data_IF_634369582697
#
_entry.id   IF_634369582697
#
_cell.length_a   1.000
_cell.length_b   1.000
_cell.length_c   1.000
_cell.angle_alpha   90.00
_cell.angle_beta   90.00
_cell.angle_gamma   90.00
#
_symmetry.space_group_name_H-M   'P 1'
#
loop_
_entity.id
_entity.type
_entity.pdbx_description
1 polymer ?
#
# COMPACT_ATOMS: atom_id res chain seq x y z
N UNK A 1 11.07 -64.05 -19.45
CA UNK A 1 10.98 -65.48 -19.93
C UNK A 1 9.08 -65.42 -19.19
N UNK A 2 8.32 -64.35 -19.48
CA UNK A 2 6.69 -64.48 -18.74
C UNK A 2 5.93 -63.70 -19.60
N UNK A 3 5.95 -62.77 -20.36
CA UNK A 3 4.97 -61.87 -21.15
C UNK A 3 4.24 -62.52 -21.94
N UNK A 4 4.73 -63.08 -22.89
CA UNK A 4 3.92 -63.94 -23.76
C UNK A 4 3.49 -65.19 -23.25
N UNK A 5 3.12 -65.80 -22.08
CA UNK A 5 2.78 -67.12 -20.95
C UNK A 5 1.51 -66.11 -20.95
N UNK A 6 1.37 -64.90 -20.16
CA UNK A 6 0.36 -64.01 -19.83
C UNK A 6 -0.33 -63.69 -20.72
N UNK A 7 0.15 -63.15 -21.86
CA UNK A 7 -1.06 -62.99 -22.59
C UNK A 7 -2.09 -63.53 -23.56
N UNK A 8 -1.26 -65.32 -23.41
CA UNK A 8 -2.02 -66.09 -23.89
C UNK A 8 -2.98 -66.50 -22.30
N UNK A 9 -3.93 -65.83 -21.24
CA UNK A 9 -4.96 -66.08 -20.79
C UNK A 9 -5.79 -65.15 -21.45
N UNK A 10 -5.74 -63.87 -21.36
CA UNK A 10 -6.31 -62.78 -22.20
C UNK A 10 -6.88 -63.07 -23.71
N UNK A 11 -6.47 -63.87 -24.47
CA UNK A 11 -6.95 -64.46 -26.04
C UNK A 11 -7.99 -65.17 -25.68
N UNK A 12 -9.47 -64.73 -25.56
CA UNK A 12 -10.63 -65.41 -25.52
C UNK A 12 -11.37 -66.33 -26.66
N UNK A 13 -10.43 -66.06 -27.75
CA UNK A 13 -10.56 -67.10 -29.13
C UNK A 13 -9.36 -68.39 -29.38
N UNK A 14 -10.53 -69.30 -29.52
CA UNK A 14 -9.63 -70.25 -30.28
C UNK A 14 -9.04 -70.14 -31.80
N UNK A 15 -7.72 -70.31 -31.45
CA UNK A 15 -6.23 -70.01 -32.60
C UNK A 15 -6.90 -71.16 -33.75
N UNK A 16 -7.04 -70.50 -34.90
CA UNK A 16 -7.29 -71.11 -36.21
C UNK A 16 -5.85 -72.13 -36.27
N UNK A 17 -6.37 -73.48 -36.91
CA UNK A 17 -5.40 -74.40 -37.29
C UNK A 17 -4.25 -73.92 -38.32
N UNK A 18 -2.82 -73.85 -38.18
CA UNK A 18 -1.62 -74.23 -39.31
C UNK A 18 -1.83 -74.09 -40.39
N UNK A 19 -2.57 -75.00 -40.82
CA UNK A 19 -2.82 -75.35 -41.95
C UNK A 19 -3.62 -74.19 -43.09
N UNK A 20 -4.77 -73.69 -42.66
CA UNK A 20 -5.22 -72.50 -42.93
C UNK A 20 -5.07 -70.92 -43.28
N UNK A 21 -3.90 -70.57 -42.45
CA UNK A 21 -2.72 -69.65 -42.29
C UNK A 21 -1.93 -69.38 -43.32
N UNK A 22 -2.37 -68.42 -44.34
CA UNK A 22 -1.32 -67.79 -45.18
C UNK A 22 -0.81 -66.85 -44.57
N UNK A 23 0.47 -66.62 -44.41
CA UNK A 23 1.37 -65.50 -43.43
C UNK A 23 1.66 -64.51 -44.96
N UNK A 24 0.93 -63.39 -44.46
CA UNK A 24 0.60 -62.29 -45.09
C UNK A 24 1.77 -61.24 -44.87
N UNK A 25 3.02 -60.25 -45.37
CA UNK A 25 3.76 -59.57 -45.09
C UNK A 25 3.06 -58.28 -45.12
N UNK A 26 2.35 -58.16 -45.98
CA UNK A 26 1.04 -56.77 -46.38
C UNK A 26 0.13 -56.37 -44.86
N UNK A 27 -0.42 -57.92 -44.96
CA UNK A 27 -1.10 -57.60 -43.86
C UNK A 27 -0.40 -57.01 -42.32
N UNK A 28 0.59 -57.85 -42.03
CA UNK A 28 1.15 -56.99 -40.66
C UNK A 28 1.73 -56.04 -40.92
N UNK A 29 1.94 -55.40 -42.03
CA UNK A 29 2.64 -53.92 -42.26
C UNK A 29 1.37 -52.74 -41.59
N UNK A 30 0.03 -53.39 -42.36
CA UNK A 30 -0.89 -52.89 -42.41
C UNK A 30 -1.70 -53.16 -40.78
N UNK A 31 -1.41 -53.75 -39.95
CA UNK A 31 -2.01 -53.93 -38.55
C UNK A 31 -1.18 -53.07 -38.21
N UNK A 32 0.42 -53.04 -37.90
CA UNK A 32 0.93 -52.47 -37.27
C UNK A 32 0.95 -50.81 -37.57
N UNK A 33 0.85 -50.46 -38.62
CA UNK A 33 0.15 -49.02 -39.21
C UNK A 33 -1.25 -48.22 -38.38
N UNK A 34 -2.14 -49.29 -38.17
CA UNK A 34 -3.29 -48.83 -37.89
C UNK A 34 -3.14 -48.89 -36.20
N UNK A 35 -2.61 -49.84 -35.97
CA UNK A 35 -2.59 -49.71 -34.58
C UNK A 35 -1.29 -48.42 -33.71
N UNK A 36 -0.31 -48.18 -34.55
CA UNK A 36 0.41 -46.82 -34.25
C UNK A 36 -0.88 -45.52 -34.52
N UNK A 37 -1.85 -45.57 -35.94
CA UNK A 37 -2.46 -44.12 -36.02
C UNK A 37 -4.02 -44.76 -34.86
N UNK A 38 -4.36 -45.86 -34.42
CA UNK A 38 -4.88 -45.32 -33.58
C UNK A 38 -4.31 -45.00 -31.96
N UNK A 39 -3.83 -45.59 -31.56
CA UNK A 39 -2.73 -45.21 -30.38
C UNK A 39 -2.56 -43.57 -30.26
N UNK A 40 -1.91 -42.98 -31.43
CA UNK A 40 -2.00 -41.46 -31.60
C UNK A 40 -3.39 -41.01 -31.67
N UNK A 41 -4.03 -41.47 -32.20
CA UNK A 41 -5.34 -40.69 -31.85
C UNK A 41 -5.96 -40.97 -30.49
N UNK A 42 -5.81 -41.90 -29.59
CA UNK A 42 -5.86 -42.12 -28.28
C UNK A 42 -4.98 -40.97 -27.46
N UNK A 43 -4.04 -40.83 -27.28
CA UNK A 43 -3.17 -40.22 -26.84
C UNK A 43 -3.31 -38.88 -27.38
N UNK A 44 -3.64 -38.34 -28.45
CA UNK A 44 -4.41 -37.22 -28.89
C UNK A 44 -5.35 -36.60 -28.19
N UNK A 45 -6.62 -37.34 -28.02
CA UNK A 45 -8.11 -37.21 -27.56
C UNK A 45 -7.54 -36.75 -26.07
N UNK A 46 -6.80 -37.92 -25.55
CA UNK A 46 -6.62 -38.00 -23.98
C UNK A 46 -5.90 -36.76 -23.51
N UNK A 47 -4.86 -36.48 -23.96
CA UNK A 47 -4.37 -34.75 -23.94
C UNK A 47 -5.29 -33.75 -23.49
N UNK A 48 -6.05 -34.00 -24.87
CA UNK A 48 -7.28 -32.73 -25.07
C UNK A 48 -8.40 -33.03 -23.91
N UNK A 49 -8.75 -33.88 -23.78
CA UNK A 49 -9.92 -34.27 -22.60
C UNK A 49 -9.46 -33.96 -21.56
N UNK A 50 -8.35 -34.16 -20.66
CA UNK A 50 -7.35 -33.62 -19.46
C UNK A 50 -6.94 -32.13 -19.71
N UNK A 51 -7.30 -31.87 -21.10
CA UNK A 51 -7.19 -30.00 -20.78
C UNK A 51 -8.52 -29.87 -19.53
N UNK A 52 -8.25 -28.96 -18.05
CA UNK A 52 -9.12 -28.41 -17.82
C UNK A 52 -9.61 -27.33 -18.27
N UNK A 53 -10.58 -26.88 -18.64
CA UNK A 53 -11.40 -25.94 -19.20
C UNK A 53 -11.59 -24.81 -18.11
N UNK A 54 -10.94 -23.84 -18.22
CA UNK A 54 -11.67 -22.65 -17.01
C UNK A 54 -13.02 -21.59 -17.30
N UNK A 55 -13.62 -22.15 -16.50
CA UNK A 55 -15.11 -21.59 -17.10
C UNK A 55 -15.29 -20.57 -15.56
N UNK A 56 -14.84 -18.90 -16.57
CA UNK A 56 -15.29 -17.96 -15.37
C UNK A 56 -16.81 -18.02 -15.40
N UNK A 57 -16.87 -18.51 -13.92
CA UNK A 57 -18.57 -17.82 -13.64
C UNK A 57 -18.68 -16.60 -12.57
N UNK A 58 -19.52 -15.57 -13.31
CA UNK A 58 -19.88 -14.92 -12.36
C UNK A 58 -20.86 -14.89 -11.00
N UNK A 59 -20.36 -15.24 -9.96
CA UNK A 59 -21.25 -15.51 -8.87
C UNK A 59 -21.72 -13.99 -8.15
N UNK A 60 -22.82 -14.25 -7.83
CA UNK A 60 -23.53 -13.13 -7.07
C UNK A 60 -23.45 -13.36 -5.23
N UNK A 61 -22.22 -12.89 -4.52
CA UNK A 61 -21.90 -12.87 -3.28
C UNK A 61 -22.53 -12.02 -2.45
N UNK A 62 -23.68 -12.96 -1.71
CA UNK A 62 -24.16 -11.57 -0.76
C UNK A 62 -23.18 -11.30 0.05
N UNK A 63 -23.64 -9.46 0.08
CA UNK A 63 -23.06 -8.54 0.89
C UNK A 63 -22.08 -8.86 1.96
N UNK A 64 -21.17 -9.50 2.24
CA UNK A 64 -20.78 -9.42 3.25
C UNK A 64 -20.58 -8.34 3.74
N UNK A 65 -20.39 -7.72 4.52
CA UNK A 65 -20.35 -6.85 5.60
C UNK A 65 -19.15 -6.01 5.60
N UNK A 66 -18.00 -7.23 5.40
CA UNK A 66 -17.20 -6.66 5.32
C UNK A 66 -16.46 -5.71 4.47
N UNK A 67 -15.92 -4.70 4.55
CA UNK A 67 -15.43 -4.00 3.49
C UNK A 67 -14.08 -4.27 3.11
N UNK A 68 -13.79 -3.37 1.72
CA UNK A 68 -12.53 -4.22 1.07
C UNK A 68 -11.01 -3.54 1.82
N UNK A 69 -10.65 -4.86 1.65
CA UNK A 69 -9.40 -4.57 2.08
C UNK A 69 -8.49 -4.59 1.11
N UNK A 70 -7.79 -3.01 0.59
CA UNK A 70 -6.64 -2.78 -0.20
C UNK A 70 -5.21 -2.73 0.20
N UNK A 71 -4.03 -3.37 -0.19
CA UNK A 71 -3.17 -2.95 -0.26
C UNK A 71 -2.38 -2.30 -1.77
N UNK A 72 -1.90 -1.57 -1.56
CA UNK A 72 -1.23 -0.94 -2.38
C UNK A 72 0.43 -0.68 -2.19
N UNK A 73 1.23 -0.21 -3.01
CA UNK A 73 2.68 0.08 -3.33
C UNK A 73 2.67 0.70 -4.74
N UNK A 74 2.81 2.06 -4.38
CA UNK A 74 3.13 3.40 -5.84
C UNK A 74 4.60 4.22 -5.23
N UNK A 75 5.26 4.46 -6.14
CA UNK A 75 6.14 5.23 -6.60
C UNK A 75 5.89 5.84 -7.04
N UNK A 76 6.17 7.23 -7.17
CA UNK A 76 6.21 8.86 -7.52
C UNK A 76 7.50 9.40 -7.28
N UNK A 77 8.18 9.00 -8.53
CA UNK A 77 9.75 9.72 -8.40
C UNK A 77 10.14 11.34 -9.12
N UNK A 78 8.67 11.96 -9.07
CA UNK A 78 8.86 13.51 -9.19
C UNK A 78 8.44 13.82 -8.50
N UNK A 79 7.95 13.59 -7.20
CA UNK A 79 7.45 14.41 -6.12
C UNK A 79 7.65 13.84 -4.83
N UNK A 80 8.09 14.70 -3.73
CA UNK A 80 8.77 15.06 -2.82
C UNK A 80 7.87 14.22 -1.57
N UNK A 81 8.19 13.71 -0.80
CA UNK A 81 7.03 12.98 0.37
C UNK A 81 6.40 13.96 1.43
N UNK A 82 7.32 14.99 1.45
CA UNK A 82 6.78 16.27 2.06
C UNK A 82 5.77 16.91 1.65
N UNK A 83 5.38 16.73 0.56
CA UNK A 83 4.44 17.70 -0.23
C UNK A 83 3.32 17.03 -0.23
N UNK A 84 3.09 15.47 -0.48
CA UNK A 84 2.47 14.49 -1.09
C UNK A 84 1.51 14.09 0.21
N UNK A 85 -0.01 14.57 -0.26
CA UNK A 85 -0.94 14.25 0.66
C UNK A 85 -1.56 13.29 -0.11
N UNK A 86 -2.15 12.18 1.17
CA UNK A 86 -3.07 10.98 0.55
C UNK A 86 -4.32 10.78 1.50
N UNK A 87 -5.46 11.46 0.38
CA UNK A 87 -6.98 11.06 0.97
C UNK A 87 -7.77 10.20 0.55
N UNK A 88 -8.82 9.38 1.23
CA UNK A 88 -9.55 8.26 0.59
C UNK A 88 -10.92 8.46 0.87
N UNK A 89 -11.89 8.44 0.22
CA UNK A 89 -13.30 8.72 -0.29
C UNK A 89 -14.22 7.89 0.04
N UNK A 90 -15.36 7.48 0.54
CA UNK A 90 -16.23 6.52 0.30
C UNK A 90 -17.16 6.91 -0.37
N UNK A 91 -18.02 6.28 -1.14
CA UNK A 91 -19.41 6.24 -1.75
C UNK A 91 -20.18 7.34 -1.65
N UNK A 92 -20.16 7.94 -0.09
CA UNK A 92 -20.78 8.55 0.86
C UNK A 92 -20.33 9.83 0.45
N UNK A 93 -19.21 9.77 -0.14
CA UNK A 93 -18.32 11.29 -0.04
C UNK A 93 -17.58 11.85 0.96
N UNK A 94 -17.73 10.82 2.23
CA UNK A 94 -17.30 10.81 3.70
C UNK A 94 -15.40 10.70 3.46
N UNK A 95 -14.82 11.60 3.86
CA UNK A 95 -13.47 11.56 3.71
C UNK A 95 -13.25 10.73 5.16
N UNK A 96 -12.30 9.11 4.57
CA UNK A 96 -12.26 8.49 5.74
C UNK A 96 -10.92 9.24 6.49
N UNK A 97 -10.70 9.07 7.46
CA UNK A 97 -9.44 9.67 7.84
C UNK A 97 -8.91 9.06 8.62
N UNK A 98 -7.67 8.79 7.49
CA UNK A 98 -6.71 7.34 7.10
C UNK A 98 -6.06 7.09 8.48
N UNK A 99 -5.92 8.46 9.45
CA UNK A 99 -5.20 8.09 10.68
C UNK A 99 -5.76 7.88 12.13
N UNK A 100 -7.16 7.79 11.63
CA UNK A 100 -7.95 8.06 13.49
C UNK A 100 -8.25 6.07 13.33
N UNK A 101 -8.37 5.43 12.41
CA UNK A 101 -9.01 4.23 12.12
C UNK A 101 -7.39 3.33 12.08
N UNK A 102 -7.32 2.44 12.92
CA UNK A 102 -6.09 1.34 14.05
C UNK A 102 -6.25 0.63 12.36
N UNK A 103 -7.14 -0.20 11.56
CA UNK A 103 -6.91 -0.72 10.24
C UNK A 103 -6.21 -0.28 9.44
N UNK A 104 -6.14 1.19 8.79
CA UNK A 104 -5.07 1.67 7.72
C UNK A 104 -3.67 2.49 8.67
N UNK A 105 -2.90 1.88 7.68
CA UNK A 105 -1.55 2.12 8.01
C UNK A 105 -1.09 2.72 6.48
N UNK A 106 -0.48 3.46 6.50
CA UNK A 106 0.10 4.43 5.09
C UNK A 106 1.41 4.74 5.40
N UNK A 107 2.74 4.22 4.79
CA UNK A 107 4.22 4.84 5.33
C UNK A 107 4.52 5.40 4.13
N UNK A 108 5.01 6.73 4.00
CA UNK A 108 5.91 7.43 2.91
C UNK A 108 7.26 7.31 3.33
N UNK A 109 8.49 6.57 2.36
CA UNK A 109 9.70 6.46 2.32
C UNK A 109 10.22 7.24 1.12
N UNK A 110 10.92 8.40 1.73
CA UNK A 110 11.52 9.54 0.59
C UNK A 110 12.72 8.16 -0.41
N UNK A 111 12.76 8.77 -1.66
CA UNK A 111 13.32 7.83 -2.51
C UNK A 111 14.63 9.18 -3.21
N UNK A 112 15.59 8.42 -3.91
CA UNK A 112 16.43 9.37 -4.85
C UNK A 112 15.81 9.21 -6.01
N UNK A 113 16.33 10.41 -6.81
CA UNK A 113 16.05 9.95 -8.65
C UNK A 113 15.99 8.40 -9.18
N UNK A 114 17.53 8.05 -8.67
CA UNK A 114 17.97 6.59 -8.78
C UNK A 114 17.37 5.57 -8.44
N UNK A 115 15.75 5.68 -7.79
CA UNK A 115 14.84 4.85 -7.19
C UNK A 115 15.50 4.45 -5.62
N UNK A 116 16.59 4.39 -5.44
CA UNK A 116 16.98 3.81 -3.90
C UNK A 116 16.15 5.04 -2.86
N UNK A 117 15.41 4.02 -1.64
CA UNK A 117 15.14 4.58 -0.60
C UNK A 117 16.11 5.22 0.41
N UNK A 118 15.39 6.60 0.44
CA UNK A 118 16.22 7.42 1.41
C UNK A 118 15.89 7.34 2.88
N UNK A 119 16.74 7.72 4.11
CA UNK A 119 15.99 7.57 5.14
C UNK A 119 14.79 6.31 5.91
N UNK A 120 14.48 7.00 7.14
CA UNK A 120 13.34 5.96 7.89
C UNK A 120 11.71 6.05 7.23
N UNK A 121 11.15 4.94 6.82
CA UNK A 121 10.02 5.10 6.57
C UNK A 121 9.18 5.97 7.69
N UNK A 122 8.52 6.85 7.27
CA UNK A 122 7.47 7.63 8.03
C UNK A 122 5.76 7.18 7.72
N UNK A 123 5.30 6.59 8.98
CA UNK A 123 3.82 6.64 8.74
C UNK A 123 3.33 8.46 8.58
N UNK A 124 2.20 7.97 8.08
CA UNK A 124 1.36 9.03 7.77
C UNK A 124 0.46 9.32 9.42
N UNK A 125 0.41 10.41 9.83
CA UNK A 125 -0.04 10.79 10.74
C UNK A 125 -0.59 12.74 10.82
N UNK A 126 -1.74 12.50 10.74
CA UNK A 126 -2.42 14.09 10.50
C UNK A 126 -2.39 14.68 11.75
N UNK A 127 -1.81 15.58 11.91
CA UNK A 127 -1.58 16.70 13.56
C UNK A 127 -0.92 15.82 14.30
N UNK A 128 0.22 16.79 14.74
CA UNK A 128 0.98 16.22 15.94
C UNK A 128 -0.23 16.06 17.25
N UNK A 129 -1.15 15.65 17.39
CA UNK A 129 -1.68 15.07 18.16
C UNK A 129 -1.45 14.00 18.64
N UNK A 130 -0.54 13.84 19.78
CA UNK A 130 -0.34 12.81 20.60
C UNK A 130 -1.44 11.62 20.92
N UNK A 131 -2.14 11.04 19.84
CA UNK A 131 -3.11 10.29 19.94
C UNK A 131 -3.03 8.82 20.89
N UNK A 132 -1.56 8.39 21.61
CA UNK A 132 -1.17 7.36 21.70
C UNK A 132 -0.79 7.73 23.09
N UNK A 133 -1.55 7.02 24.41
CA UNK A 133 -0.81 7.54 25.82
C UNK A 133 0.45 7.03 26.11
N UNK A 134 0.68 6.07 25.18
CA UNK A 134 2.19 6.06 25.27
C UNK A 134 3.43 7.12 25.13
N UNK A 135 2.75 8.04 23.94
CA UNK A 135 3.90 8.83 23.55
C UNK A 135 3.82 10.09 24.45
N UNK A 136 2.88 10.51 25.32
CA UNK A 136 2.20 11.18 25.94
C UNK A 136 3.78 10.71 27.43
N UNK A 137 3.42 9.62 28.17
CA UNK A 137 4.07 8.88 29.00
C UNK A 137 5.90 9.24 28.36
N UNK A 138 6.24 9.50 27.77
CA UNK A 138 7.72 9.55 26.84
C UNK A 138 7.94 10.89 27.14
N UNK A 139 7.04 12.05 26.90
CA UNK A 139 7.38 12.99 26.75
C UNK A 139 7.04 13.95 28.02
N UNK A 140 5.85 13.10 28.92
CA UNK A 140 5.92 13.79 30.56
C UNK A 140 7.17 13.18 31.05
N UNK A 141 7.69 12.29 31.17
CA UNK A 141 8.99 11.64 31.89
C UNK A 141 9.83 12.27 31.20
N UNK A 142 10.52 13.27 29.97
CA UNK A 142 11.56 13.68 29.62
C UNK A 142 11.18 15.31 30.41
N UNK A 143 9.87 15.64 30.34
CA UNK A 143 9.67 17.29 30.77
C UNK A 143 9.46 17.22 32.35
N UNK A 144 8.91 16.20 32.89
CA UNK A 144 9.24 15.97 34.56
C UNK A 144 9.94 15.42 35.16
N UNK A 145 10.84 14.60 34.76
CA UNK A 145 11.66 13.81 35.16
C UNK A 145 10.93 12.92 36.08
N UNK A 146 9.71 13.06 36.92
CA UNK A 146 9.10 11.92 37.87
C UNK A 146 8.41 10.77 37.76
N UNK A 147 8.59 10.03 38.31
CA UNK A 147 7.98 8.57 38.46
C UNK A 147 7.10 8.89 38.73
N UNK A 148 5.72 8.12 38.52
CA UNK A 148 4.64 7.82 39.16
C UNK A 148 4.81 6.74 40.85
N UNK A 149 4.03 7.81 41.76
CA UNK A 149 4.47 7.80 43.27
C UNK A 149 4.49 8.37 44.49
N UNK A 150 4.64 9.80 43.52
CA UNK A 150 5.08 10.59 45.03
C UNK A 150 3.82 11.58 44.66
N UNK A 151 3.17 12.39 46.08
CA UNK A 151 2.06 13.26 46.57
C UNK A 151 2.78 14.33 46.02
N UNK A 152 1.51 15.00 45.39
CA UNK A 152 1.51 16.75 44.93
C UNK A 152 1.40 17.31 46.21
N UNK A 153 2.29 17.77 47.26
CA UNK A 153 2.08 18.95 47.91
C UNK A 153 1.97 20.11 47.11
N UNK A 154 0.75 20.85 47.46
CA UNK A 154 0.76 22.61 47.19
C UNK A 154 1.83 23.20 46.94
N UNK A 155 3.03 23.02 46.21
CA UNK A 155 3.86 24.02 46.31
C UNK A 155 3.97 24.98 45.05
N UNK A 156 3.97 26.10 44.63
CA UNK A 156 3.96 27.35 43.73
C UNK A 156 5.30 26.88 43.00
N UNK A 157 4.08 26.48 41.42
CA UNK A 157 4.61 26.19 40.50
C UNK A 157 5.30 27.16 39.54
N UNK A 158 6.45 27.51 39.74
CA UNK A 158 7.14 28.73 38.73
C UNK A 158 7.47 27.90 37.34
N UNK A 159 6.10 28.17 37.12
CA UNK A 159 5.93 27.94 35.49
C UNK A 159 6.99 28.30 34.22
N UNK A 160 8.23 28.09 34.30
CA UNK A 160 9.23 29.05 33.52
C UNK A 160 8.37 29.68 32.53
N UNK A 161 8.30 30.81 32.42
CA UNK A 161 7.59 31.83 31.81
C UNK A 161 7.70 31.11 30.33
N UNK A 162 6.96 30.19 29.42
CA UNK A 162 6.84 29.78 27.71
C UNK A 162 7.41 30.79 27.13
N UNK A 163 9.00 31.12 26.40
CA UNK A 163 9.51 32.17 25.80
C UNK A 163 7.90 31.96 24.51
N UNK A 164 7.35 33.05 24.53
CA UNK A 164 5.85 33.16 23.77
C UNK A 164 6.77 33.59 22.40
N UNK A 165 6.68 32.27 21.30
CA UNK A 165 6.63 32.87 20.04
C UNK A 165 6.76 34.06 19.05
N UNK A 166 6.92 34.76 18.44
CA UNK A 166 6.38 35.54 17.75
C UNK A 166 5.88 35.93 16.54
N UNK A 167 4.63 36.21 16.23
CA UNK A 167 4.37 36.57 15.29
C UNK A 167 4.55 36.86 13.90
N UNK A 168 5.70 38.04 14.14
CA UNK A 168 6.47 38.37 12.86
C UNK A 168 5.51 39.55 12.23
N UNK A 169 4.99 40.77 13.64
CA UNK A 169 4.09 41.61 12.94
C UNK A 169 2.52 41.44 12.51
N UNK A 170 2.20 40.46 12.57
CA UNK A 170 0.75 39.68 12.18
C UNK A 170 -0.05 39.33 12.84
N UNK A 171 1.01 39.02 14.61
CA UNK A 171 -0.50 38.54 15.86
C UNK A 171 -0.72 39.98 16.45
N UNK A 172 -2.15 39.64 17.24
CA UNK A 172 -2.58 40.88 18.00
C UNK A 172 -1.84 41.13 19.36
N UNK A 173 -1.86 41.89 19.72
CA UNK A 173 -1.94 42.27 21.65
C UNK A 173 -1.92 41.17 22.38
N UNK A 174 -0.70 40.10 22.68
CA UNK A 174 -0.62 39.17 23.65
C UNK A 174 -1.32 38.19 22.66
N UNK A 175 -0.70 37.81 21.35
CA UNK A 175 -1.11 36.63 20.45
C UNK A 175 0.30 36.40 20.23
N UNK A 176 0.51 34.68 20.89
CA UNK A 176 1.71 33.68 20.67
C UNK A 176 1.81 32.85 19.50
N UNK A 177 2.11 32.69 18.89
CA UNK A 177 2.79 32.18 17.77
C UNK A 177 3.97 31.04 17.91
N UNK A 178 3.58 30.28 18.23
CA UNK A 178 4.91 28.84 18.45
C UNK A 178 5.06 27.88 17.37
N UNK A 179 4.24 27.71 16.28
CA UNK A 179 4.45 27.47 15.22
C UNK A 179 4.17 27.90 14.22
N UNK A 180 4.73 27.04 12.93
CA UNK A 180 4.78 28.18 11.38
C UNK A 180 3.51 28.03 11.53
N UNK A 181 2.67 26.75 11.46
CA UNK A 181 0.88 27.38 11.48
C UNK A 181 -0.21 28.56 11.99
N UNK A 182 0.75 28.70 13.18
CA UNK A 182 0.44 30.13 14.04
C UNK A 182 0.69 31.29 13.31
N UNK A 183 2.01 31.52 12.41
CA UNK A 183 2.41 32.50 11.83
C UNK A 183 1.52 32.27 10.77
N UNK A 184 1.48 31.80 10.23
CA UNK A 184 0.43 31.56 8.96
C UNK A 184 -0.78 31.94 8.99
N UNK A 185 -1.69 31.73 10.50
CA UNK A 185 -2.83 31.75 10.60
C UNK A 185 -2.97 33.60 10.51
N UNK A 186 -1.93 34.04 11.41
CA UNK A 186 -2.11 35.34 11.96
C UNK A 186 -1.80 36.23 10.56
N UNK A 187 -0.79 35.77 9.42
CA UNK A 187 -0.17 36.33 8.15
C UNK A 187 -1.69 36.44 7.25
N UNK A 188 -2.32 35.34 7.13
CA UNK A 188 -3.61 34.95 6.58
C UNK A 188 -4.91 35.75 7.15
N UNK A 189 -4.96 36.19 8.36
CA UNK A 189 -6.33 37.13 8.95
C UNK A 189 -5.64 38.43 8.56
N UNK A 190 -4.38 38.77 8.65
CA UNK A 190 -4.09 40.31 8.22
C UNK A 190 -3.79 40.51 6.58
N UNK A 191 -4.52 39.40 5.74
CA UNK A 191 -4.08 39.10 4.38
C UNK A 191 -2.79 39.76 3.86
N UNK A 192 -1.74 39.16 4.35
CA UNK A 192 -0.79 39.39 4.05
C UNK A 192 -0.04 37.71 3.83
N UNK A 193 0.20 37.64 2.13
CA UNK A 193 0.80 36.51 1.72
C UNK A 193 2.57 36.05 2.38
N UNK A 194 2.59 35.20 2.71
CA UNK A 194 3.68 34.59 3.31
C UNK A 194 4.61 34.22 2.03
N UNK A 195 5.47 34.48 1.54
CA UNK A 195 6.60 34.24 0.34
C UNK A 195 7.35 33.06 1.07
N UNK A 196 7.71 31.99 0.22
CA UNK A 196 8.57 31.36 0.81
C UNK A 196 10.25 31.61 0.71
N UNK A 197 11.01 33.14 0.10
CA UNK A 197 11.94 33.36 1.24
C UNK A 197 11.57 34.16 2.55
N UNK A 198 10.24 34.77 2.77
CA UNK A 198 10.50 35.21 4.11
C UNK A 198 9.84 33.73 5.03
N UNK A 199 9.75 32.63 4.75
CA UNK A 199 9.35 31.71 5.27
C UNK A 199 10.75 30.36 5.74
N UNK A 200 11.88 31.36 4.92
CA UNK A 200 12.97 30.51 5.23
C UNK A 200 13.82 31.88 6.36
N UNK A 201 13.20 32.44 6.58
CA UNK A 201 13.92 33.60 7.79
C UNK A 201 13.05 33.11 9.07
N UNK A 202 12.00 32.80 9.07
CA UNK A 202 11.40 32.64 10.14
C UNK A 202 11.53 31.19 10.66
N UNK A 203 12.28 31.18 11.84
CA UNK A 203 12.92 29.93 12.61
C UNK A 203 11.53 28.54 12.52
N UNK A 204 10.57 29.02 13.25
CA UNK A 204 8.95 28.75 13.86
C UNK A 204 9.11 27.68 11.99
N UNK A 205 9.06 28.22 10.76
CA UNK A 205 8.70 27.74 9.64
C UNK A 205 9.78 27.35 8.94
N UNK A 206 10.59 27.10 9.48
CA UNK A 206 12.12 26.66 8.56
C UNK A 206 12.33 24.93 8.29
N UNK A 207 11.77 24.54 9.44
CA UNK A 207 11.93 22.56 9.31
C UNK A 207 11.25 22.03 8.41
N UNK A 208 9.87 22.84 7.73
CA UNK A 208 9.17 22.86 6.34
C UNK A 208 9.37 23.03 4.94
N UNK A 209 10.08 24.04 5.39
CA UNK A 209 10.75 24.06 3.68
C UNK A 209 11.94 23.89 3.64
N UNK A 210 12.96 23.21 4.54
CA UNK A 210 14.30 22.53 3.91
C UNK A 210 13.87 21.31 3.35
N UNK A 211 12.14 20.31 3.15
CA UNK A 211 12.17 19.72 1.67
C UNK A 211 11.41 20.09 1.02
N UNK A 212 11.74 21.39 0.76
CA UNK A 212 10.97 22.41 -0.52
C UNK A 212 12.16 22.47 -1.62
N UNK A 213 13.26 22.43 -1.29
CA UNK A 213 14.41 22.34 -1.53
C UNK A 213 15.18 20.63 -2.79
N UNK A 214 14.34 19.94 -2.29
CA UNK A 214 14.26 18.61 -2.92
C UNK A 214 13.86 18.29 -4.15
N UNK A 215 14.09 19.40 -4.74
CA UNK A 215 13.92 19.08 -6.42
C UNK A 215 14.37 18.07 -7.09
N UNK A 216 14.99 17.11 -6.98
CA UNK A 216 15.11 15.29 -7.26
C UNK A 216 14.78 14.41 -6.47
N UNK A 217 13.77 14.59 -5.65
CA UNK A 217 13.28 13.92 -4.46
C UNK A 217 11.99 12.96 -5.32
N UNK A 218 12.03 11.46 -5.15
CA UNK A 218 10.70 11.18 -5.35
C UNK A 218 10.11 10.18 -3.99
N UNK A 219 8.69 9.69 -4.08
CA UNK A 219 8.31 9.16 -2.83
C UNK A 219 7.27 7.74 -3.02
N UNK A 220 8.09 6.86 -2.05
CA UNK A 220 7.10 5.54 -1.84
C UNK A 220 6.08 5.67 -1.40
N UNK A 221 4.53 5.23 -1.63
CA UNK A 221 3.88 4.89 -0.50
C UNK A 221 3.53 3.05 -0.43
N UNK A 222 3.73 3.38 0.43
CA UNK A 222 2.70 1.64 1.00
C UNK A 222 1.81 2.00 1.64
N UNK A 223 0.69 1.04 1.83
CA UNK A 223 -0.15 0.98 2.97
C UNK A 223 -1.17 0.21 2.40
N UNK A 224 -2.06 -0.32 3.51
CA UNK A 224 -3.39 -0.69 3.84
C UNK A 224 -4.44 0.27 4.02
N UNK A 225 -5.61 0.40 3.38
CA UNK A 225 -6.93 0.96 3.23
C UNK A 225 -7.94 -0.09 3.43
N UNK A 226 -8.72 0.26 3.99
CA UNK A 226 -9.86 -0.79 4.34
C UNK A 226 -11.50 0.14 3.80
N UNK A 227 -11.56 0.05 2.49
CA UNK A 227 -12.94 0.87 1.91
C UNK A 227 -14.48 0.05 2.22
N UNK A 228 -15.03 0.94 2.36
CA UNK A 228 -16.54 0.13 2.27
C UNK A 228 -16.80 -0.79 1.48
N UNK A 229 -17.90 -1.66 1.46
CA UNK A 229 -18.61 -2.35 0.44
C UNK A 229 -18.74 -1.64 -0.89
N UNK A 230 -19.13 -0.34 -1.24
CA UNK A 230 -19.72 0.33 -2.22
C UNK A 230 -18.73 0.84 -2.84
N UNK A 231 -17.60 0.41 -2.51
CA UNK A 231 -16.27 1.05 -3.48
C UNK A 231 -15.41 1.93 -2.43
N UNK A 232 -14.89 3.03 -3.86
CA UNK A 232 -13.99 4.14 -2.57
C UNK A 232 -12.99 4.71 -3.92
N UNK A 233 -12.80 6.04 -3.01
CA UNK A 233 -11.66 6.20 -4.43
C UNK A 233 -10.50 6.79 -3.39
N UNK A 234 -9.30 6.60 -3.55
CA UNK A 234 -8.10 6.99 -3.25
C UNK A 234 -6.87 7.93 -3.67
N UNK A 235 -7.29 9.52 -3.81
CA UNK A 235 -6.67 10.32 -4.07
C UNK A 235 -5.18 10.71 -3.60
N UNK A 236 -3.87 10.72 -4.39
CA UNK A 236 -2.89 11.14 -3.95
C UNK A 236 -2.54 12.30 -4.95
N UNK A 237 -2.30 13.43 -4.05
CA UNK A 237 -1.88 15.01 -4.76
C UNK A 237 -0.93 15.48 -3.70
N UNK A 238 -0.41 16.48 -4.33
CA UNK A 238 0.67 17.75 -3.62
C UNK A 238 -0.22 18.54 -2.49
N UNK A 239 0.20 18.92 -1.50
CA UNK A 239 -0.44 19.79 -0.48
C UNK A 239 -0.97 20.99 -1.17
N UNK A 240 -1.45 21.70 -0.65
CA UNK A 240 -1.91 22.91 -1.03
C UNK A 240 -1.04 24.18 -0.66
N UNK A 241 -0.29 23.94 0.31
CA UNK A 241 0.56 24.53 0.65
C UNK A 241 1.49 25.53 -0.16
N UNK A 242 1.68 24.49 -1.33
CA UNK A 242 2.33 25.26 -2.17
C UNK A 242 1.92 25.93 -3.20
N UNK A 243 0.26 25.74 -2.91
CA UNK A 243 0.44 26.76 -4.55
C UNK A 243 0.29 28.16 -4.64
N UNK A 244 1.01 28.90 -3.46
CA UNK A 244 1.47 30.38 -3.29
C UNK A 244 3.07 30.63 -3.86
N UNK A 245 4.02 29.52 -4.20
CA UNK A 245 5.15 29.95 -5.24
C UNK A 245 4.72 30.25 -6.48
N UNK A 246 4.94 31.65 -6.81
CA UNK A 246 5.65 31.85 -8.13
C UNK A 246 6.98 31.81 -8.12
N UNK A 247 6.81 31.15 -9.12
CA UNK A 247 8.68 31.15 -10.08
C UNK A 247 9.67 31.73 -10.11
#
# INVERSE_FOLDING_TARGET
>A
MGFSENLKSFDSHSTVSNEFRVRTVHGAILSVVTIVAICYLVISEYRFNFQTTVLEKVHVSEMTLAGLEMEFDVTLHSVPCAILSIDANDPTGQAQSLHLDKRHHVWKHRMSKTGRLIGSKRRLELGSTLLSEEHLKEQVENVTGLKEGEEVEEADIDVPAEECGSCFGAGEEGECCDTCDDVKRAYKRKGWVLRASQQKEIPQCKQMLTSADEKDEGCNVHGRIALSTGGGNVHLAPSRDLENSPD
#
